data_IF_075181470468
#
_entry.id   IF_075181470468
#
_cell.length_a   1.000
_cell.length_b   1.000
_cell.length_c   1.000
_cell.angle_alpha   90.00
_cell.angle_beta   90.00
_cell.angle_gamma   90.00
#
_symmetry.space_group_name_H-M   'P 1'
#
loop_
_entity.id
_entity.type
_entity.pdbx_description
1 polymer ?
#
# COMPACT_ATOMS: atom_id res chain seq x y z
N UNK A 1 -11.86 -4.18 18.61
CA UNK A 1 -13.49 -4.76 18.91
C UNK A 1 -13.26 -6.40 19.35
N UNK A 2 -14.30 -6.36 20.40
CA UNK A 2 -15.02 -7.46 21.12
C UNK A 2 -15.29 -8.79 20.27
N UNK A 3 -14.95 -9.80 19.76
CA UNK A 3 -15.72 -10.84 19.10
C UNK A 3 -15.46 -12.44 20.02
N UNK A 4 -16.57 -12.99 20.01
CA UNK A 4 -16.13 -14.44 21.05
C UNK A 4 -17.05 -14.98 20.36
N UNK A 5 -16.17 -16.14 19.82
CA UNK A 5 -16.33 -17.02 18.85
C UNK A 5 -15.69 -18.27 20.03
N UNK A 6 -16.81 -19.45 20.11
CA UNK A 6 -17.00 -20.33 20.42
C UNK A 6 -16.31 -20.33 22.31
N UNK A 7 -16.58 -19.67 22.71
CA UNK A 7 -16.26 -19.60 24.56
C UNK A 7 -15.02 -18.65 24.68
N UNK A 8 -14.32 -18.82 23.73
CA UNK A 8 -12.45 -18.21 23.68
C UNK A 8 -12.70 -16.44 23.71
N UNK A 9 -12.58 -15.35 24.85
CA UNK A 9 -12.22 -13.74 24.48
C UNK A 9 -11.09 -14.10 23.76
N UNK A 10 -10.84 -13.74 22.50
CA UNK A 10 -9.88 -12.98 21.38
C UNK A 10 -10.08 -11.31 21.77
N UNK A 11 -9.04 -10.80 22.52
CA UNK A 11 -8.68 -9.14 22.33
C UNK A 11 -8.23 -9.20 21.08
N UNK A 12 -9.13 -8.59 19.56
CA UNK A 12 -8.95 -8.45 18.36
C UNK A 12 -8.72 -6.91 18.77
N UNK A 13 -7.01 -6.65 19.35
CA UNK A 13 -6.72 -5.20 19.00
C UNK A 13 -6.02 -4.75 17.88
N UNK A 14 -6.91 -3.91 17.02
CA UNK A 14 -6.02 -3.57 15.76
C UNK A 14 -4.96 -2.48 15.74
N UNK A 15 -3.69 -2.56 15.57
CA UNK A 15 -2.94 -0.92 15.31
C UNK A 15 -3.60 -0.51 14.19
N UNK A 16 -3.81 1.08 14.26
CA UNK A 16 -3.58 1.96 13.40
C UNK A 16 -2.93 1.77 12.73
N UNK A 17 -2.98 1.81 11.27
CA UNK A 17 -2.07 1.77 9.87
C UNK A 17 -2.69 3.03 9.00
N UNK A 18 -1.66 3.50 8.14
CA UNK A 18 -1.65 4.64 6.99
C UNK A 18 -1.76 3.33 5.83
N UNK A 19 -2.77 3.72 4.40
CA UNK A 19 -2.75 3.22 3.61
C UNK A 19 -2.46 4.07 2.63
N UNK A 20 -1.38 3.82 2.23
CA UNK A 20 -0.69 4.66 0.80
C UNK A 20 -0.74 3.73 -0.43
N UNK A 21 -1.54 4.46 -1.69
CA UNK A 21 -1.96 3.76 -2.84
C UNK A 21 -1.30 5.12 -4.25
N UNK A 22 -0.08 4.12 -4.85
CA UNK A 22 0.60 5.30 -6.11
C UNK A 22 0.94 4.66 -7.12
N UNK A 23 0.12 4.93 -7.88
CA UNK A 23 1.10 4.02 -9.56
C UNK A 23 1.76 5.05 -9.92
N UNK A 24 3.29 3.96 -10.57
CA UNK A 24 4.22 4.88 -10.82
C UNK A 24 4.63 3.76 -12.39
N UNK A 25 5.66 4.52 -13.23
CA UNK A 25 5.81 3.75 -14.61
C UNK A 25 6.74 2.29 -13.62
N UNK A 26 6.61 1.42 -14.91
CA UNK A 26 7.40 0.00 -14.41
C UNK A 26 8.92 0.79 -14.56
N UNK A 27 9.68 1.09 -15.14
CA UNK A 27 10.69 1.80 -15.05
C UNK A 27 11.15 2.13 -13.68
N UNK A 28 10.46 3.11 -13.07
CA UNK A 28 10.40 3.74 -11.60
C UNK A 28 10.59 2.51 -10.08
N UNK A 29 9.40 1.67 -10.11
CA UNK A 29 8.73 1.33 -9.50
C UNK A 29 9.96 0.32 -8.61
N UNK A 30 10.98 -0.29 -9.02
CA UNK A 30 11.90 -0.58 -8.33
C UNK A 30 12.52 0.95 -6.68
N UNK A 31 12.74 1.64 -7.46
CA UNK A 31 13.34 2.56 -7.06
C UNK A 31 12.10 3.71 -6.33
N UNK A 32 10.77 3.63 -6.52
CA UNK A 32 10.18 3.54 -5.55
C UNK A 32 9.75 2.70 -4.11
N UNK A 33 9.85 1.32 -4.27
CA UNK A 33 9.82 0.58 -3.20
C UNK A 33 10.81 0.77 -2.56
N UNK A 34 12.09 1.08 -2.94
CA UNK A 34 13.20 1.47 -2.32
C UNK A 34 13.14 2.41 -1.39
N UNK A 35 12.85 3.60 -2.06
CA UNK A 35 12.57 4.78 -0.89
C UNK A 35 11.57 4.68 -0.16
N UNK A 36 10.42 3.61 -0.47
CA UNK A 36 9.17 3.90 0.49
C UNK A 36 10.08 2.95 1.96
N UNK A 37 10.70 2.40 1.52
CA UNK A 37 10.92 0.77 2.42
C UNK A 37 12.18 1.87 3.75
N UNK A 38 13.44 3.08 2.44
CA UNK A 38 13.91 3.67 3.54
C UNK A 38 13.70 4.61 4.29
N UNK A 39 12.23 5.40 3.84
CA UNK A 39 11.64 6.31 4.27
C UNK A 39 10.33 5.85 5.81
N UNK A 40 10.05 4.67 5.36
CA UNK A 40 8.60 3.86 6.53
C UNK A 40 9.65 2.85 7.71
N UNK A 41 11.00 2.62 7.55
CA UNK A 41 11.77 1.98 8.02
C UNK A 41 12.51 3.03 9.59
N UNK A 42 11.62 2.13 10.29
CA UNK A 42 11.88 2.69 12.39
C UNK A 42 12.91 2.10 12.82
N UNK A 43 12.67 0.38 12.30
CA UNK A 43 13.52 -0.91 12.49
C UNK A 43 12.85 -1.67 14.08
N UNK A 44 11.09 -0.75 14.41
CA UNK A 44 10.18 -1.15 15.07
C UNK A 44 9.42 -2.45 14.65
N UNK A 45 9.02 -3.18 15.15
CA UNK A 45 7.75 -4.18 14.99
C UNK A 45 6.51 -3.42 14.52
N UNK A 46 6.14 -3.61 13.27
CA UNK A 46 4.82 -2.65 12.85
C UNK A 46 4.87 -1.91 11.76
N UNK A 47 6.49 -1.52 11.41
CA UNK A 47 6.59 -0.39 10.20
C UNK A 47 6.01 -1.30 9.12
N UNK A 48 5.29 -2.02 8.80
CA UNK A 48 4.27 -2.66 7.80
C UNK A 48 4.58 -3.40 6.94
N UNK A 49 4.20 -3.24 5.41
CA UNK A 49 4.10 -3.83 4.70
C UNK A 49 4.18 -2.95 2.98
N UNK A 50 4.95 -3.11 1.63
CA UNK A 50 4.89 -2.99 0.73
C UNK A 50 4.29 -3.62 -0.57
N UNK A 51 3.19 -3.73 -1.27
CA UNK A 51 2.34 -4.98 -1.98
C UNK A 51 2.72 -3.99 -3.46
N UNK A 52 3.17 -4.82 -4.13
CA UNK A 52 3.14 -4.42 -5.74
C UNK A 52 2.04 -4.70 -6.76
N UNK A 53 0.97 -4.37 -7.32
CA UNK A 53 0.22 -5.19 -7.92
C UNK A 53 0.54 -4.51 -9.43
N UNK A 54 0.25 -5.51 -10.25
CA UNK A 54 0.21 -4.91 -11.79
C UNK A 54 -0.80 -4.22 -12.02
N UNK A 55 -1.08 -2.59 -12.75
CA UNK A 55 -1.99 -1.92 -12.90
C UNK A 55 -1.87 -2.04 -14.90
N UNK A 56 -2.93 -2.94 -15.21
CA UNK A 56 -3.18 -3.14 -16.68
C UNK A 56 -3.30 -1.63 -17.79
N UNK A 57 -3.89 -1.12 -16.86
CA UNK A 57 -4.21 0.55 -17.37
C UNK A 57 -4.24 1.69 -16.56
N UNK A 58 -4.53 2.91 -16.77
CA UNK A 58 -4.51 3.90 -16.26
C UNK A 58 -4.98 5.10 -17.38
N UNK A 59 -6.31 6.21 -16.98
CA UNK A 59 -7.06 6.78 -17.99
C UNK A 59 -6.90 7.95 -16.65
N UNK A 60 -6.32 9.25 -17.37
CA UNK A 60 -6.73 10.65 -16.68
C UNK A 60 -8.08 10.65 -16.97
N UNK A 61 -9.05 11.20 -16.45
CA UNK A 61 -10.09 11.53 -16.24
C UNK A 61 -10.70 13.06 -17.16
N UNK A 62 -9.37 13.98 -17.09
CA UNK A 62 -9.64 15.64 -17.12
C UNK A 62 -9.21 15.37 -18.46
N UNK A 63 -8.10 14.49 -19.63
CA UNK A 63 -7.19 14.43 -20.49
C UNK A 63 -7.72 13.75 -21.39
N UNK A 64 -8.15 12.56 -20.95
CA UNK A 64 -8.59 11.36 -21.87
C UNK A 64 -7.07 10.45 -21.83
N UNK A 65 -6.11 10.93 -21.23
CA UNK A 65 -4.43 10.03 -21.74
C UNK A 65 -4.87 9.04 -20.75
N UNK A 66 -4.37 7.59 -21.48
CA UNK A 66 -4.04 6.49 -21.24
C UNK A 66 -2.61 6.18 -20.86
N UNK A 67 -2.46 5.02 -20.40
CA UNK A 67 -1.15 4.14 -19.84
C UNK A 67 -0.24 5.55 -19.72
N UNK A 68 1.25 5.18 -19.59
CA UNK A 68 2.40 5.62 -18.50
C UNK A 68 1.46 7.53 -18.80
N UNK A 69 1.11 8.33 -19.95
CA UNK A 69 0.55 9.62 -20.11
C UNK A 69 -0.03 10.11 -19.26
N UNK A 70 -1.12 9.02 -18.64
CA UNK A 70 -1.79 9.30 -17.46
C UNK A 70 -1.77 8.97 -15.90
N UNK A 71 0.37 8.73 -16.09
CA UNK A 71 0.61 8.49 -15.18
C UNK A 71 1.59 9.91 -14.64
#
# INVERSE_FOLDING_TARGET
HKEVYRGAEYNIDFTPKLKIEVVVGDSIAARAIDAIKEAANTGNIGDGKVFVLPVEDVVRIRTGETGEAAI
#
